data_IF_291489921086
#
_entry.id   IF_291489921086
#
_cell.length_a   1.000
_cell.length_b   1.000
_cell.length_c   1.000
_cell.angle_alpha   90.00
_cell.angle_beta   90.00
_cell.angle_gamma   90.00
#
_symmetry.space_group_name_H-M   'P 1'
#
loop_
_entity.id
_entity.type
_entity.pdbx_description
1 polymer ?
#
# COMPACT_ATOMS: atom_id res chain seq x y z
N UNK A 1 -2.98 -3.14 -20.23
CA UNK A 1 -2.83 -3.82 -19.57
C UNK A 1 -3.61 -3.51 -17.92
N UNK A 2 -3.36 -3.85 -16.79
CA UNK A 2 -3.93 -3.87 -15.85
C UNK A 2 -3.02 -4.62 -14.77
N UNK A 3 -3.08 -4.17 -13.68
CA UNK A 3 -2.45 -4.46 -12.24
C UNK A 3 -2.84 -3.72 -10.90
N UNK A 4 -2.39 -4.33 -9.92
CA UNK A 4 -2.40 -3.25 -8.54
C UNK A 4 -4.15 -3.29 -8.45
N UNK A 5 -5.17 -4.22 -8.63
CA UNK A 5 -6.32 -4.05 -8.70
C UNK A 5 -6.79 -4.17 -7.13
N UNK A 6 -6.19 -5.03 -6.40
CA UNK A 6 -6.10 -5.28 -4.75
C UNK A 6 -7.88 -5.34 -4.93
N UNK A 7 -8.80 -6.41 -5.41
CA UNK A 7 -9.89 -6.67 -5.27
C UNK A 7 -9.68 -6.94 -3.63
N UNK A 8 -11.49 -7.62 -3.29
CA UNK A 8 -11.15 -8.51 -1.80
C UNK A 8 -10.29 -7.81 -0.47
N UNK A 9 -10.69 -6.26 -0.54
CA UNK A 9 -9.38 -5.15 0.61
C UNK A 9 -9.80 -6.09 1.45
N UNK A 10 -8.99 -6.59 2.85
CA UNK A 10 -9.30 -6.53 4.09
C UNK A 10 -9.43 -4.95 4.79
N UNK A 11 -10.60 -4.90 4.96
CA UNK A 11 -11.12 -3.53 5.82
C UNK A 11 -11.67 -3.64 6.85
N UNK A 12 -10.62 -3.76 8.05
CA UNK A 12 -11.36 -4.25 9.62
C UNK A 12 -11.64 -3.05 10.28
N UNK A 13 -11.05 -1.62 10.08
CA UNK A 13 -11.33 -0.33 10.44
C UNK A 13 -12.68 0.03 9.89
N UNK A 14 -13.54 -0.32 8.69
CA UNK A 14 -14.90 0.41 8.44
C UNK A 14 -15.82 -0.23 8.58
N UNK A 15 -17.09 0.38 9.06
CA UNK A 15 -18.21 0.07 9.01
C UNK A 15 -18.50 -1.37 7.94
N UNK A 16 -19.29 -2.17 8.10
CA UNK A 16 -19.26 -2.83 6.90
C UNK A 16 -20.76 -2.83 5.94
N UNK A 17 -20.97 -1.22 5.78
CA UNK A 17 -21.66 -0.55 4.93
C UNK A 17 -20.31 -0.24 3.54
N UNK A 18 -19.25 0.43 4.34
CA UNK A 18 -18.38 1.34 4.51
C UNK A 18 -17.30 0.43 3.62
N UNK A 19 -16.92 -0.91 3.63
CA UNK A 19 -16.26 -2.17 3.01
C UNK A 19 -17.18 -2.51 1.92
N UNK A 20 -18.55 -2.20 1.84
CA UNK A 20 -19.37 -3.09 0.49
C UNK A 20 -19.34 -2.04 -0.12
N UNK A 21 -19.23 -0.50 -0.26
CA UNK A 21 -19.20 0.97 -0.83
C UNK A 21 -17.68 0.91 -1.41
N UNK A 22 -16.51 0.36 -0.61
CA UNK A 22 -14.81 0.21 -1.08
C UNK A 22 -14.71 -0.64 -1.91
N UNK A 23 -15.19 -2.19 -1.66
CA UNK A 23 -15.23 -3.02 -2.58
C UNK A 23 -16.10 -2.86 -3.56
N UNK A 24 -17.26 -2.29 -4.18
CA UNK A 24 -18.10 -1.97 -4.85
C UNK A 24 -17.33 -0.72 -5.99
N UNK A 25 -16.39 0.24 -5.65
CA UNK A 25 -15.93 1.45 -6.03
C UNK A 25 -14.45 0.40 -6.74
N UNK A 26 -13.76 -0.51 -6.16
CA UNK A 26 -12.35 -1.28 -6.45
C UNK A 26 -13.17 -2.24 -7.78
N UNK A 27 -14.04 -2.83 -7.54
CA UNK A 27 -14.47 -3.78 -8.92
C UNK A 27 -15.57 -2.87 -10.05
N UNK A 28 -16.08 -1.90 -9.80
CA UNK A 28 -15.96 -0.56 -11.02
C UNK A 28 -14.76 -0.08 -11.23
N UNK A 29 -14.02 0.13 -10.78
CA UNK A 29 -12.62 0.53 -11.19
C UNK A 29 -11.89 -0.77 -12.07
N UNK A 30 -11.95 -1.89 -12.04
CA UNK A 30 -11.70 -2.83 -12.86
C UNK A 30 -12.36 -3.44 -13.89
N UNK A 31 -14.16 -3.62 -14.28
CA UNK A 31 -15.14 -3.60 -14.50
C UNK A 31 -14.34 -2.43 -15.98
N UNK A 32 -14.17 -1.13 -15.47
CA UNK A 32 -13.96 0.00 -16.47
C UNK A 32 -12.71 -0.33 -17.33
N UNK A 33 -12.15 -1.02 -16.52
CA UNK A 33 -10.93 -1.32 -18.01
C UNK A 33 -11.23 -2.78 -18.38
N UNK A 34 -11.77 -3.76 -18.31
CA UNK A 34 -13.00 -4.66 -19.38
C UNK A 34 -13.73 -3.32 -20.46
N UNK A 35 -14.49 -2.69 -19.62
CA UNK A 35 -15.47 -2.12 -20.42
C UNK A 35 -14.56 -1.29 -21.63
N UNK A 36 -13.27 -1.04 -21.56
CA UNK A 36 -12.50 0.46 -22.39
C UNK A 36 -11.90 -0.76 -23.47
N UNK A 37 -11.10 -2.20 -22.65
CA UNK A 37 -10.85 -2.72 -23.72
C UNK A 37 -11.62 -3.74 -24.93
N UNK A 38 -12.77 -3.75 -24.46
CA UNK A 38 -14.34 -3.97 -25.20
C UNK A 38 -14.60 -3.23 -26.27
N UNK A 39 -14.37 -1.82 -25.42
CA UNK A 39 -15.23 -0.67 -26.49
C UNK A 39 -13.99 -0.53 -27.35
N UNK A 40 -12.96 -0.75 -27.37
CA UNK A 40 -11.67 -0.20 -28.16
C UNK A 40 -11.21 -1.36 -29.26
N UNK A 41 -11.90 -2.50 -28.78
CA UNK A 41 -11.75 -3.88 -29.40
C UNK A 41 -10.28 -4.23 -29.33
N UNK A 42 -9.18 -4.45 -27.75
CA UNK A 42 -8.02 -4.76 -27.89
C UNK A 42 -8.27 -6.46 -28.06
N UNK A 43 -6.62 -6.86 -28.65
CA UNK A 43 -6.96 -8.40 -28.64
C UNK A 43 -6.48 -8.98 -27.48
N UNK A 44 -5.57 -8.53 -26.73
CA UNK A 44 -5.14 -8.97 -25.32
C UNK A 44 -5.17 -8.05 -24.28
N UNK A 45 -5.81 -8.77 -23.24
CA UNK A 45 -6.02 -7.79 -22.21
C UNK A 45 -5.07 -8.89 -20.89
N UNK A 46 -3.73 -7.57 -20.69
CA UNK A 46 -2.72 -8.33 -19.71
C UNK A 46 -3.31 -7.87 -18.54
N UNK A 47 -2.77 -8.71 -17.22
CA UNK A 47 -2.83 -8.54 -16.09
C UNK A 47 -1.28 -9.02 -15.18
N UNK A 48 -0.96 -8.01 -14.73
CA UNK A 48 0.56 -8.38 -14.29
C UNK A 48 0.70 -8.24 -12.56
N UNK A 49 -0.47 -8.67 -11.96
CA UNK A 49 -0.31 -9.35 -10.55
C UNK A 49 -1.35 -8.05 -9.98
N UNK A 50 -1.30 -8.83 -8.69
CA UNK A 50 -2.01 -8.29 -7.19
C UNK A 50 -3.62 -8.04 -8.06
N UNK A 51 -4.33 -8.68 -8.55
CA UNK A 51 -5.84 -8.88 -9.20
C UNK A 51 -6.48 -8.68 -7.96
N UNK A 52 -6.24 -9.56 -6.61
CA UNK A 52 -6.78 -9.68 -5.28
C UNK A 52 -6.15 -9.11 -4.23
N UNK A 53 -6.31 -8.51 -3.18
CA UNK A 53 -5.85 -7.88 -1.89
C UNK A 53 -5.32 -8.79 -1.13
N UNK A 54 -5.47 -10.16 -1.06
CA UNK A 54 -4.80 -11.22 -0.34
C UNK A 54 -4.85 -12.76 -1.10
N UNK A 55 -4.56 -14.11 -0.88
CA UNK A 55 -4.73 -15.09 -1.64
C UNK A 55 -5.73 -15.84 -1.30
N UNK A 56 -6.97 -15.56 -0.59
CA UNK A 56 -7.91 -16.29 -0.32
C UNK A 56 -9.22 -15.07 -0.34
N UNK A 57 -9.75 -14.61 -1.67
CA UNK A 57 -10.88 -13.98 -1.93
C UNK A 57 -12.09 -14.62 -1.63
N UNK A 58 -13.01 -13.16 -1.27
CA UNK A 58 -14.80 -13.52 -1.26
C UNK A 58 -14.76 -14.71 -2.40
N UNK A 59 -15.90 -15.28 -2.55
CA UNK A 59 -16.19 -16.21 -3.29
C UNK A 59 -17.28 -15.23 -4.24
N UNK A 60 -17.86 -13.62 -3.66
CA UNK A 60 -18.62 -13.00 -4.58
C UNK A 60 -17.39 -12.38 -5.61
N UNK A 61 -16.28 -11.98 -5.22
CA UNK A 61 -15.31 -11.04 -5.51
C UNK A 61 -15.03 -12.24 -7.02
N UNK A 62 -14.33 -13.74 -6.50
CA UNK A 62 -13.85 -14.55 -7.29
C UNK A 62 -15.29 -14.80 -8.63
N UNK A 63 -16.51 -14.62 -8.43
CA UNK A 63 -17.58 -14.95 -9.56
C UNK A 63 -17.53 -13.47 -10.25
N UNK A 64 -17.54 -12.35 -9.71
CA UNK A 64 -17.45 -11.21 -9.99
C UNK A 64 -16.11 -11.04 -11.59
N UNK A 65 -14.66 -11.77 -10.96
CA UNK A 65 -13.75 -11.73 -11.99
C UNK A 65 -13.98 -12.47 -12.90
N UNK A 66 -14.32 -13.81 -12.78
CA UNK A 66 -14.91 -14.81 -13.45
C UNK A 66 -16.32 -14.71 -14.73
N UNK A 67 -16.76 -13.23 -14.32
CA UNK A 67 -18.09 -12.76 -15.29
C UNK A 67 -17.43 -11.86 -15.74
N UNK A 68 -16.37 -10.83 -15.26
CA UNK A 68 -15.70 -10.06 -16.51
C UNK A 68 -14.57 -10.87 -17.41
N UNK A 69 -13.71 -11.53 -17.00
CA UNK A 69 -13.07 -12.55 -17.85
C UNK A 69 -13.77 -13.57 -18.87
N UNK A 70 -15.27 -14.01 -18.48
CA UNK A 70 -16.14 -13.88 -19.26
C UNK A 70 -16.85 -13.40 -20.85
N UNK A 71 -16.71 -12.09 -20.46
CA UNK A 71 -16.87 -10.96 -21.41
C UNK A 71 -16.10 -10.78 -22.49
N UNK A 72 -14.76 -10.52 -21.73
CA UNK A 72 -13.28 -10.84 -22.34
C UNK A 72 -13.32 -11.72 -23.07
N UNK A 73 -13.40 -12.48 -23.50
CA UNK A 73 -13.25 -14.38 -23.92
C UNK A 73 -14.85 -14.18 -24.66
N UNK A 74 -15.56 -13.43 -25.06
CA UNK A 74 -17.10 -13.30 -25.58
C UNK A 74 -17.05 -12.36 -26.47
N UNK A 75 -15.74 -10.99 -26.39
CA UNK A 75 -15.33 -10.49 -26.87
C UNK A 75 -14.10 -10.47 -27.96
N UNK A 76 -13.41 -11.94 -27.92
CA UNK A 76 -12.24 -12.46 -28.41
C UNK A 76 -11.19 -12.12 -28.18
N UNK A 77 -11.15 -11.36 -26.89
CA UNK A 77 -9.90 -10.78 -26.10
C UNK A 77 -9.36 -11.63 -24.93
N UNK A 78 -7.82 -12.12 -25.51
CA UNK A 78 -6.75 -12.95 -24.97
C UNK A 78 -6.35 -12.64 -23.59
N UNK A 79 -6.83 -13.38 -22.32
CA UNK A 79 -6.20 -12.53 -21.24
C UNK A 79 -5.53 -13.33 -20.80
N UNK A 80 -4.28 -12.65 -20.54
CA UNK A 80 -3.08 -13.17 -20.21
C UNK A 80 -2.51 -13.02 -18.49
N UNK A 81 -2.14 -13.67 -17.82
CA UNK A 81 -1.84 -12.52 -16.09
C UNK A 81 -0.91 -13.75 -15.36
N UNK A 82 -0.13 -12.77 -14.05
CA UNK A 82 0.62 -13.45 -13.40
C UNK A 82 -0.15 -13.26 -12.06
N UNK A 83 0.76 -13.69 -11.08
CA UNK A 83 0.00 -13.71 -9.91
C UNK A 83 1.01 -12.17 -9.03
N UNK A 84 0.89 -11.26 -8.02
CA UNK A 84 1.69 -10.62 -7.22
C UNK A 84 2.13 -11.24 -6.15
N UNK A 85 2.39 -9.64 -5.35
CA UNK A 85 2.95 -10.36 -3.45
C UNK A 85 1.42 -10.78 -2.75
N UNK A 86 0.46 -10.08 -3.40
CA UNK A 86 -0.35 -10.30 -2.17
C UNK A 86 -1.47 -10.99 -2.64
N UNK A 87 -1.56 -11.88 -4.16
CA UNK A 87 -2.47 -12.84 -4.22
C UNK A 87 -1.45 -14.36 -4.51
N UNK A 88 -0.19 -14.16 -4.66
CA UNK A 88 0.67 -15.31 -4.55
C UNK A 88 0.93 -15.88 -3.24
N UNK A 89 0.50 -17.55 -3.03
CA UNK A 89 0.95 -18.02 -1.53
C UNK A 89 2.40 -18.09 -1.52
N UNK A 90 2.77 -17.73 0.48
CA UNK A 90 3.90 -17.43 0.45
C UNK A 90 4.55 -19.06 0.25
N UNK A 91 3.83 -20.14 0.59
CA UNK A 91 4.50 -21.55 0.85
C UNK A 91 3.66 -22.18 -0.22
N UNK A 92 4.36 -23.57 -0.47
CA UNK A 92 3.62 -24.57 -1.72
C UNK A 92 2.57 -25.10 -0.86
N UNK A 93 2.99 -25.47 0.53
CA UNK A 93 1.81 -26.10 1.07
C UNK A 93 0.09 -25.24 1.41
N UNK A 94 0.60 -23.93 1.14
CA UNK A 94 -0.68 -22.98 1.64
C UNK A 94 -1.74 -23.01 0.39
N UNK A 95 -2.86 -22.95 0.11
CA UNK A 95 -3.22 -23.04 -1.03
C UNK A 95 -3.54 -23.44 -2.13
N UNK A 96 -2.66 -24.77 -2.17
CA UNK A 96 -2.40 -25.88 -3.21
C UNK A 96 -1.26 -25.46 -3.87
N UNK A 97 -0.17 -24.41 -3.32
CA UNK A 97 0.71 -23.20 -3.81
C UNK A 97 0.38 -22.64 -5.35
N UNK A 98 -0.92 -22.58 -5.47
CA UNK A 98 -1.24 -21.57 -6.56
C UNK A 98 -2.25 -20.29 -5.91
N UNK A 99 -2.13 -19.30 -6.67
CA UNK A 99 -2.50 -17.85 -6.70
C UNK A 99 -4.44 -18.02 -6.94
N UNK A 100 -5.15 -17.30 -6.52
CA UNK A 100 -6.78 -17.30 -6.86
C UNK A 100 -7.20 -17.57 -8.52
N UNK A 101 -5.90 -16.80 -9.30
CA UNK A 101 -5.88 -16.58 -10.75
C UNK A 101 -6.13 -17.84 -11.67
N UNK A 102 -5.29 -19.20 -10.63
CA UNK A 102 -5.50 -20.27 -11.50
C UNK A 102 -6.38 -21.14 -11.82
N UNK A 103 -7.45 -20.60 -10.64
CA UNK A 103 -8.67 -21.49 -11.02
C UNK A 103 -9.51 -20.86 -12.49
N UNK A 104 -9.00 -19.93 -12.42
CA UNK A 104 -9.51 -19.61 -14.18
C UNK A 104 -8.44 -19.47 -14.98
N UNK A 105 -7.55 -19.87 -14.52
CA UNK A 105 -6.78 -20.77 -16.38
C UNK A 105 -7.21 -22.20 -16.12
N UNK A 106 -7.40 -22.56 -15.14
CA UNK A 106 -7.84 -24.35 -15.40
C UNK A 106 -9.58 -24.04 -16.07
N UNK A 107 -9.91 -23.25 -16.39
CA UNK A 107 -11.79 -23.23 -16.85
C UNK A 107 -11.18 -22.41 -18.46
N UNK A 108 -9.82 -21.84 -18.83
CA UNK A 108 -9.83 -21.25 -20.21
C UNK A 108 -10.25 -20.05 -19.72
N UNK A 109 -10.30 -19.31 -18.61
CA UNK A 109 -10.77 -17.89 -18.58
C UNK A 109 -9.50 -16.90 -19.44
N UNK A 110 -8.57 -17.24 -18.74
CA UNK A 110 -7.06 -16.71 -19.10
C UNK A 110 -5.84 -17.88 -19.08
N UNK A 111 -4.80 -17.50 -19.80
CA UNK A 111 -3.55 -17.97 -19.66
C UNK A 111 -2.78 -17.49 -18.39
N UNK A 112 -2.87 -18.18 -17.45
CA UNK A 112 -1.79 -18.08 -16.18
C UNK A 112 -0.16 -18.48 -16.31
N UNK A 113 0.60 -17.52 -16.53
CA UNK A 113 2.09 -17.63 -15.64
C UNK A 113 2.81 -17.99 -14.39
N UNK A 114 2.54 -18.92 -13.99
CA UNK A 114 2.76 -19.84 -12.12
C UNK A 114 3.86 -18.81 -12.05
N UNK A 115 4.28 -18.99 -10.78
CA UNK A 115 5.28 -19.06 -9.63
C UNK A 115 6.43 -19.72 -9.89
N UNK A 116 7.85 -19.15 -11.07
CA UNK A 116 8.82 -19.96 -11.65
C UNK A 116 10.08 -19.00 -11.94
N UNK A 117 11.08 -19.78 -11.76
CA UNK A 117 12.39 -19.14 -11.91
C UNK A 117 12.77 -19.21 -13.54
N UNK A 118 11.35 -19.56 -14.15
CA UNK A 118 11.77 -20.43 -15.69
C UNK A 118 10.85 -19.88 -16.33
N UNK A 119 10.54 -18.56 -17.66
CA UNK A 119 9.94 -17.67 -18.55
C UNK A 119 9.72 -19.26 -19.38
N UNK A 120 8.85 -19.40 -19.67
CA UNK A 120 8.24 -20.27 -20.67
C UNK A 120 6.98 -19.10 -21.49
N UNK A 121 7.84 -18.34 -22.72
CA UNK A 121 7.25 -17.87 -23.76
C UNK A 121 5.95 -18.72 -24.64
N UNK A 122 4.76 -18.63 -24.88
CA UNK A 122 4.22 -18.52 -25.36
C UNK A 122 4.08 -18.10 -26.81
N UNK A 123 3.58 -18.42 -28.01
CA UNK A 123 3.26 -17.72 -29.45
C UNK A 123 1.88 -17.34 -29.32
N UNK A 124 1.52 -16.27 -29.86
CA UNK A 124 0.06 -16.19 -30.36
C UNK A 124 0.20 -15.10 -31.59
N UNK A 125 -0.94 -15.81 -32.18
CA UNK A 125 -0.34 -14.68 -33.47
C UNK A 125 -1.92 -13.84 -33.85
N UNK A 126 -2.05 -13.34 -33.89
CA UNK A 126 -3.14 -12.31 -34.17
C UNK A 126 -3.10 -11.27 -35.07
N UNK A 127 -4.16 -11.30 -36.13
CA UNK A 127 -3.97 -10.41 -37.46
C UNK A 127 -2.99 -9.96 -38.19
N UNK A 128 -1.95 -11.59 -37.91
CA UNK A 128 -0.79 -11.82 -38.72
C UNK A 128 0.32 -11.21 -37.92
N UNK A 129 -0.03 -10.95 -36.83
CA UNK A 129 1.02 -10.46 -36.17
C UNK A 129 1.39 -11.49 -35.25
N UNK A 130 2.99 -11.87 -34.96
CA UNK A 130 3.36 -13.01 -33.92
C UNK A 130 4.06 -12.70 -32.71
N UNK A 131 3.42 -12.49 -31.44
CA UNK A 131 3.34 -12.09 -30.43
C UNK A 131 3.87 -13.35 -29.17
N UNK A 132 5.51 -13.20 -29.18
CA UNK A 132 5.31 -13.93 -27.57
C UNK A 132 5.02 -13.57 -26.46
N UNK A 133 4.36 -14.54 -25.74
CA UNK A 133 3.79 -13.71 -24.43
C UNK A 133 4.79 -14.64 -23.28
N UNK A 134 5.38 -13.79 -22.43
CA UNK A 134 5.74 -14.41 -20.80
C UNK A 134 5.39 -13.75 -19.85
N UNK A 135 5.51 -14.34 -18.53
CA UNK A 135 5.37 -14.13 -17.59
C UNK A 135 5.60 -14.60 -16.00
N UNK A 136 6.06 -13.43 -15.16
CA UNK A 136 6.96 -14.03 -14.17
C UNK A 136 6.36 -13.74 -12.89
N UNK A 137 5.15 -14.59 -12.46
CA UNK A 137 4.51 -14.75 -10.95
C UNK A 137 5.54 -14.60 -9.95
N UNK A 138 5.11 -13.62 -9.20
CA UNK A 138 5.98 -13.18 -7.48
C UNK A 138 6.44 -14.43 -7.20
N UNK A 139 7.43 -14.58 -6.93
CA UNK A 139 8.32 -15.84 -5.77
C UNK A 139 8.69 -15.56 -4.66
N UNK A 140 7.36 -16.14 -3.84
CA UNK A 140 7.59 -15.81 -2.44
C UNK A 140 8.67 -16.18 -1.63
N UNK A 141 9.28 -17.40 -2.08
CA UNK A 141 10.59 -18.22 -1.33
C UNK A 141 11.65 -17.13 -1.69
N UNK A 142 11.72 -16.72 -2.81
CA UNK A 142 13.05 -15.45 -3.10
C UNK A 142 13.52 -14.52 -1.86
N UNK A 143 14.96 -14.74 -1.95
CA UNK A 143 14.93 -13.27 -0.91
C UNK A 143 14.68 -12.20 -0.73
N UNK A 144 14.23 -11.21 -0.17
CA UNK A 144 13.91 -9.97 0.63
C UNK A 144 15.34 -9.08 -0.54
N UNK A 145 14.65 -8.22 -1.19
CA UNK A 145 15.38 -7.34 -1.90
C UNK A 145 16.17 -7.85 -3.06
N UNK A 146 15.92 -9.43 -3.39
CA UNK A 146 16.45 -10.04 -4.87
C UNK A 146 16.17 -9.27 -6.27
N UNK A 147 16.71 -9.54 -6.73
CA UNK A 147 16.25 -9.32 -8.41
C UNK A 147 15.59 -10.64 -9.22
N UNK A 148 14.19 -10.31 -9.26
CA UNK A 148 13.28 -11.11 -9.88
C UNK A 148 14.12 -12.03 -11.45
N UNK A 149 15.28 -11.34 -11.88
CA UNK A 149 14.85 -11.73 -13.60
C UNK A 149 16.85 -12.29 -13.25
N UNK A 150 17.45 -12.09 -12.14
CA UNK A 150 19.09 -11.74 -12.18
C UNK A 150 19.86 -13.87 -12.00
N UNK A 151 18.63 -14.95 -11.71
CA UNK A 151 18.78 -16.25 -11.65
C UNK A 151 17.27 -16.88 -12.78
N UNK A 152 16.68 -16.10 -12.90
CA UNK A 152 15.59 -16.57 -14.38
C UNK A 152 15.99 -17.31 -16.04
N UNK A 153 15.65 -18.30 -15.80
CA UNK A 153 16.12 -19.26 -16.90
C UNK A 153 14.60 -18.78 -18.12
N UNK A 154 15.15 -19.04 -19.30
CA UNK A 154 14.29 -19.32 -20.46
C UNK A 154 13.99 -20.58 -20.95
N UNK A 155 12.93 -21.27 -21.10
CA UNK A 155 12.50 -22.72 -21.58
C UNK A 155 11.72 -22.34 -22.45
N UNK A 156 12.34 -22.48 -23.73
CA UNK A 156 11.28 -21.83 -24.77
C UNK A 156 11.42 -23.23 -26.45
N UNK A 157 11.37 -24.64 -25.59
CA UNK A 157 11.59 -25.48 -26.95
C UNK A 157 10.66 -25.87 -28.09
N UNK A 158 9.45 -24.35 -28.19
CA UNK A 158 9.03 -24.09 -29.21
C UNK A 158 9.11 -23.39 -30.35
N UNK A 159 10.61 -22.18 -29.72
CA UNK A 159 11.49 -21.15 -30.33
C UNK A 159 10.04 -20.06 -30.41
N UNK A 160 9.44 -19.77 -29.81
CA UNK A 160 8.08 -19.12 -29.76
C UNK A 160 9.10 -17.21 -29.68
N UNK A 161 10.18 -17.13 -29.18
CA UNK A 161 10.93 -16.23 -29.02
C UNK A 161 11.29 -15.37 -30.61
N UNK A 162 11.84 -16.60 -31.08
CA UNK A 162 12.58 -16.57 -32.14
C UNK A 162 11.65 -16.43 -33.76
N UNK A 163 10.44 -17.09 -33.15
CA UNK A 163 9.41 -16.87 -34.05
C UNK A 163 8.97 -15.48 -34.18
N UNK A 164 8.83 -14.91 -32.73
CA UNK A 164 7.74 -13.96 -32.84
C UNK A 164 8.48 -12.57 -33.83
N UNK A 165 7.55 -11.41 -33.86
CA UNK A 165 7.55 -10.46 -34.20
C UNK A 165 7.94 -9.56 -33.00
N UNK A 166 7.10 -9.09 -31.68
CA UNK A 166 7.35 -8.54 -30.57
C UNK A 166 7.31 -9.68 -29.29
N UNK A 167 7.55 -9.62 -28.59
CA UNK A 167 7.79 -10.00 -27.22
C UNK A 167 7.32 -8.83 -25.72
N UNK A 168 6.12 -9.77 -24.83
CA UNK A 168 5.68 -8.90 -23.89
C UNK A 168 6.06 -9.81 -23.16
N UNK A 169 6.91 -9.12 -21.75
CA UNK A 169 7.14 -9.92 -20.67
C UNK A 169 6.30 -9.14 -19.57
N UNK A 170 5.46 -10.14 -18.75
CA UNK A 170 4.72 -9.45 -17.52
C UNK A 170 5.21 -10.13 -16.10
N UNK A 171 5.58 -8.85 -15.62
CA UNK A 171 6.14 -8.89 -14.38
C UNK A 171 5.44 -8.18 -12.97
N UNK A 172 6.29 -8.93 -11.87
CA UNK A 172 5.59 -8.03 -10.35
C UNK A 172 6.44 -7.52 -9.73
N UNK A 173 6.76 -6.45 -9.81
CA UNK A 173 8.13 -5.96 -9.11
C UNK A 173 8.31 -4.16 -9.40
N UNK A 174 9.15 -3.80 -8.28
CA UNK A 174 9.53 -2.69 -8.53
C UNK A 174 11.34 -2.28 -10.18
N UNK A 175 10.86 -1.30 -10.79
CA UNK A 175 12.12 -1.54 -11.99
C UNK A 175 13.39 0.04 -11.23
N UNK A 176 14.56 -0.50 -11.14
CA UNK A 176 15.48 0.44 -11.06
C UNK A 176 15.13 1.49 -12.17
N UNK A 177 15.51 2.74 -11.25
CA UNK A 177 15.11 3.94 -12.20
C UNK A 177 13.61 4.58 -12.63
N UNK A 178 12.95 3.64 -12.47
CA UNK A 178 11.47 3.77 -12.42
C UNK A 178 10.91 4.22 -11.64
N UNK A 179 10.74 3.41 -9.91
CA UNK A 179 10.33 3.84 -8.60
C UNK A 179 11.72 4.00 -7.94
N UNK A 180 11.40 4.06 -6.36
CA UNK A 180 11.89 4.04 -5.24
C UNK A 180 11.61 2.99 -4.52
N UNK A 181 12.25 1.73 -4.27
CA UNK A 181 11.80 0.52 -3.99
C UNK A 181 12.04 1.42 -1.98
N UNK A 182 11.10 0.51 -2.23
CA UNK A 182 11.33 -0.01 -0.19
C UNK A 182 12.51 -1.15 0.17
N UNK A 183 12.95 -0.77 1.36
CA UNK A 183 13.89 -1.72 2.01
C UNK A 183 13.35 -2.78 2.03
N UNK A 184 14.20 -3.93 1.22
CA UNK A 184 13.52 -5.48 1.51
C UNK A 184 12.72 -5.64 -0.10
N UNK A 185 12.28 -4.55 -0.84
CA UNK A 185 11.41 -4.80 -1.82
C UNK A 185 12.10 -5.24 -3.12
N UNK A 186 11.75 -6.17 -3.94
CA UNK A 186 12.45 -6.97 -5.00
C UNK A 186 12.32 -5.65 -6.08
N UNK A 187 13.36 -5.72 -6.90
CA UNK A 187 13.42 -4.78 -7.58
C UNK A 187 14.83 -5.47 -8.73
N UNK A 188 13.80 -5.00 -9.94
CA UNK A 188 14.49 -5.14 -11.24
C UNK A 188 15.76 -4.44 -11.67
N UNK A 189 16.80 -5.14 -11.98
CA UNK A 189 18.11 -3.90 -12.21
C UNK A 189 17.94 -3.40 -13.37
N UNK A 190 19.16 -2.40 -14.05
CA UNK A 190 18.87 -2.23 -15.31
C UNK A 190 19.78 -3.53 -16.07
N UNK A 191 20.84 -3.83 -15.44
CA UNK A 191 21.57 -4.74 -15.99
C UNK A 191 20.69 -6.24 -16.10
N UNK A 192 19.74 -6.68 -15.65
CA UNK A 192 19.02 -7.79 -15.82
C UNK A 192 18.05 -7.71 -16.64
N UNK A 193 17.52 -6.22 -16.79
CA UNK A 193 16.88 -5.68 -17.88
C UNK A 193 17.56 -6.49 -19.13
N UNK A 194 18.73 -5.37 -19.43
CA UNK A 194 19.41 -5.80 -20.39
C UNK A 194 19.89 -6.58 -21.18
N UNK A 195 20.22 -8.42 -19.83
CA UNK A 195 20.52 -9.15 -20.21
C UNK A 195 19.04 -10.21 -20.94
N UNK A 196 18.33 -9.41 -20.97
CA UNK A 196 16.67 -10.43 -21.18
C UNK A 196 16.88 -10.56 -22.75
N UNK A 197 16.55 -11.90 -23.20
CA UNK A 197 16.38 -12.02 -24.76
C UNK A 197 16.61 -10.76 -25.30
N UNK A 198 16.56 -10.59 -26.36
CA UNK A 198 16.13 -8.97 -26.83
C UNK A 198 14.63 -9.36 -27.73
N UNK A 199 14.11 -10.42 -28.00
CA UNK A 199 12.96 -10.88 -28.68
C UNK A 199 11.67 -10.26 -27.37
N UNK A 200 12.11 -10.34 -25.95
CA UNK A 200 11.17 -9.76 -25.07
C UNK A 200 11.73 -8.27 -25.31
N UNK A 201 10.79 -7.14 -25.96
CA UNK A 201 11.16 -5.75 -26.14
C UNK A 201 9.85 -5.15 -25.93
N UNK A 202 9.07 -5.47 -25.02
CA UNK A 202 7.99 -4.59 -23.96
C UNK A 202 7.96 -5.68 -22.65
N UNK A 203 8.18 -4.70 -21.79
CA UNK A 203 7.88 -5.37 -20.50
C UNK A 203 6.80 -4.14 -19.56
N UNK A 204 5.85 -5.19 -19.36
CA UNK A 204 4.58 -4.73 -18.35
C UNK A 204 4.88 -5.22 -16.97
N UNK A 205 5.17 -3.73 -16.00
CA UNK A 205 5.24 -4.02 -14.34
C UNK A 205 4.01 -3.24 -13.78
N UNK A 206 3.53 -4.54 -12.79
CA UNK A 206 2.92 -4.27 -11.47
C UNK A 206 3.90 -4.37 -10.24
N UNK A 207 2.91 -4.27 -9.31
CA UNK A 207 3.71 -3.82 -7.86
C UNK A 207 3.98 -2.48 -7.46
N UNK A 208 3.96 -1.32 -8.06
CA UNK A 208 4.30 0.19 -8.10
C UNK A 208 2.67 0.45 -8.60
N UNK A 209 2.35 1.10 -7.11
CA UNK A 209 1.03 1.70 -7.80
C UNK A 209 1.00 2.83 -8.81
N UNK A 210 1.85 3.67 -8.84
CA UNK A 210 1.87 4.50 -9.98
C UNK A 210 2.54 4.09 -11.43
N UNK A 211 1.09 4.74 -12.37
CA UNK A 211 1.91 4.53 -13.77
C UNK A 211 3.49 5.63 -14.07
N UNK A 212 3.83 4.46 -14.72
CA UNK A 212 5.21 5.33 -15.12
C UNK A 212 5.51 4.27 -16.79
N UNK A 213 6.13 4.94 -17.43
CA UNK A 213 6.59 4.50 -19.28
C UNK A 213 7.83 4.89 -18.86
N UNK A 214 8.95 4.19 -19.36
CA UNK A 214 10.01 4.79 -19.92
C UNK A 214 10.93 3.75 -20.56
N UNK A 215 11.71 4.42 -22.08
CA UNK A 215 12.56 3.06 -22.59
C UNK A 215 13.58 3.15 -22.15
N UNK A 216 14.04 1.70 -21.61
CA UNK A 216 15.11 1.35 -21.19
C UNK A 216 16.26 0.02 -21.68
N UNK A 217 17.17 0.24 -21.97
CA UNK A 217 17.95 -0.48 -23.08
C UNK A 217 17.08 -0.92 -24.40
N UNK A 218 16.51 -0.38 -25.26
CA UNK A 218 16.07 -0.19 -26.26
C UNK A 218 14.73 -1.28 -25.95
N UNK A 219 13.91 -1.58 -25.06
CA UNK A 219 12.68 -2.18 -24.43
C UNK A 219 11.57 -0.86 -23.76
N UNK A 220 10.33 -0.55 -24.31
CA UNK A 220 9.46 -0.35 -23.80
C UNK A 220 9.27 -0.81 -22.16
N UNK A 221 9.65 0.26 -21.44
CA UNK A 221 8.95 -0.60 -19.71
C UNK A 221 7.88 0.37 -19.40
N UNK A 222 6.75 -0.06 -19.18
CA UNK A 222 5.35 0.26 -18.91
C UNK A 222 5.23 -0.50 -17.40
N UNK A 223 5.04 0.94 -15.92
CA UNK A 223 4.70 -0.04 -15.03
C UNK A 223 3.23 0.45 -15.45
N UNK A 224 1.85 -0.36 -14.88
CA UNK A 224 0.50 -0.26 -15.31
C UNK A 224 0.27 0.95 -14.21
N UNK A 225 0.12 1.28 -13.01
CA UNK A 225 -0.03 1.64 -11.98
C UNK A 225 -1.22 1.19 -11.37
N UNK A 226 -2.20 1.19 -10.44
CA UNK A 226 -3.53 0.33 -9.59
C UNK A 226 -4.45 1.15 -10.60
N UNK A 227 -5.16 0.37 -10.52
CA UNK A 227 -7.09 1.22 -10.72
C UNK A 227 -7.49 1.94 -9.97
N UNK A 228 -7.33 2.01 -8.91
CA UNK A 228 -7.49 3.00 -7.81
C UNK A 228 -6.52 3.62 -6.97
N UNK A 229 -6.71 4.68 -6.17
CA UNK A 229 -5.00 5.19 -5.32
C UNK A 229 -5.74 4.22 -4.31
N UNK A 230 -4.43 3.59 -4.38
CA UNK A 230 -3.78 2.88 -2.83
C UNK A 230 -2.91 3.68 -1.43
N UNK A 231 -2.28 4.43 -1.62
CA UNK A 231 -1.80 5.36 -1.28
C UNK A 231 -1.70 6.22 -0.61
N UNK A 232 -1.07 7.00 0.43
CA UNK A 232 -1.49 8.52 0.17
C UNK A 232 -0.32 9.75 -0.22
N UNK A 233 -0.28 10.46 -0.15
CA UNK A 233 1.17 11.51 -0.63
C UNK A 233 1.39 11.89 -1.92
N UNK A 234 2.23 12.59 -1.98
CA UNK A 234 2.62 13.02 -2.94
C UNK A 234 2.86 12.19 -4.17
N UNK A 235 3.52 10.59 -3.85
CA UNK A 235 3.51 9.77 -4.87
C UNK A 235 2.23 8.73 -5.08
N UNK A 236 1.03 9.10 -5.14
CA UNK A 236 -0.29 8.62 -5.74
C UNK A 236 -0.14 9.40 -6.85
N UNK A 237 0.53 8.54 -7.81
CA UNK A 237 -0.45 8.66 -8.95
C UNK A 237 -1.79 8.00 -9.19
N UNK A 238 -2.36 8.87 -10.43
CA UNK A 238 -3.85 8.55 -10.71
C UNK A 238 -4.10 7.04 -10.93
N UNK A 239 -5.24 7.16 -10.23
CA UNK A 239 -5.59 5.68 -10.72
C UNK A 239 -6.08 5.65 -12.51
N UNK A 240 -5.96 4.43 -13.15
CA UNK A 240 -5.70 4.13 -14.04
C UNK A 240 -5.48 2.70 -14.75
N UNK A 241 -5.12 2.56 -16.10
CA UNK A 241 -4.52 1.47 -16.35
C UNK A 241 -3.86 2.04 -18.41
N UNK A 242 -2.71 0.88 -18.32
CA UNK A 242 -1.82 1.04 -19.65
C UNK A 242 -2.63 1.04 -20.84
N UNK A 243 -2.28 1.51 -21.93
CA UNK A 243 -3.02 1.23 -22.99
C UNK A 243 -1.86 1.11 -24.33
N UNK A 244 -1.48 0.07 -24.93
CA UNK A 244 -0.35 0.44 -25.87
C UNK A 244 -1.07 -0.75 -27.45
N UNK A 245 -0.43 -0.33 -28.06
CA UNK A 245 -0.39 -0.50 -29.50
C UNK A 245 0.96 -1.97 -29.69
N UNK A 246 0.30 -2.89 -29.99
CA UNK A 246 2.00 -4.03 -30.55
C UNK A 246 1.97 -3.93 -31.86
N UNK A 247 3.20 -3.10 -31.92
CA UNK A 247 3.48 -3.97 -33.69
C UNK A 247 4.62 -4.46 -33.78
N UNK A 248 5.23 -4.52 -35.31
CA UNK A 248 6.35 -5.18 -35.61
C UNK A 248 7.79 -4.77 -35.07
N UNK A 249 7.71 -3.44 -35.20
CA UNK A 249 8.84 -2.63 -34.73
C UNK A 249 8.96 -2.46 -32.87
N UNK A 250 7.60 -3.19 -32.43
CA UNK A 250 7.67 -2.66 -30.79
C UNK A 250 6.31 -2.35 -30.23
N UNK A 251 6.21 -1.43 -29.32
CA UNK A 251 4.85 -1.18 -28.48
C UNK A 251 5.04 0.62 -29.00
N UNK A 252 3.45 0.73 -29.31
CA UNK A 252 3.64 2.10 -29.83
C UNK A 252 2.51 3.14 -29.31
N UNK A 253 2.01 4.07 -29.07
CA UNK A 253 0.52 4.33 -28.57
C UNK A 253 0.48 4.30 -27.27
N UNK A 254 1.40 4.50 -26.50
CA UNK A 254 1.66 4.21 -24.99
C UNK A 254 0.83 4.91 -24.18
N UNK A 255 0.06 4.84 -23.45
CA UNK A 255 -0.74 5.97 -23.11
C UNK A 255 -1.26 5.30 -21.29
N UNK A 256 -1.57 6.55 -20.44
CA UNK A 256 -2.42 5.87 -19.24
C UNK A 256 -3.29 6.10 -19.62
N UNK A 257 -4.22 5.37 -19.46
CA UNK A 257 -5.88 5.57 -19.20
C UNK A 257 -6.35 5.95 -18.14
N UNK A 258 -6.19 6.90 -17.34
CA UNK A 258 -7.06 7.64 -16.10
C UNK A 258 -8.57 7.22 -15.89
N UNK A 259 -8.43 6.73 -14.40
CA UNK A 259 -10.40 6.30 -13.58
C UNK A 259 -10.61 7.72 -12.97
N UNK A 260 -11.57 7.70 -12.81
CA UNK A 260 -11.97 8.67 -11.47
C UNK A 260 -11.66 7.68 -10.24
N UNK A 261 -10.86 7.92 -9.52
CA UNK A 261 -10.29 7.76 -7.84
C UNK A 261 -11.17 8.38 -6.48
N UNK A 262 -11.33 7.68 -6.33
CA UNK A 262 -11.98 8.02 -4.43
C UNK A 262 -11.02 8.97 -4.42
N UNK A 263 -11.22 10.33 -3.26
CA UNK A 263 -10.62 11.07 -2.71
C UNK A 263 -9.58 11.08 -1.71
N UNK A 264 -8.16 11.16 -1.64
CA UNK A 264 -7.88 11.24 -0.53
C UNK A 264 -7.00 12.48 -0.32
N UNK A 265 -6.45 12.18 1.13
CA UNK A 265 -6.43 13.50 2.11
C UNK A 265 -5.35 13.11 3.31
N UNK A 266 -4.38 13.52 2.86
CA UNK A 266 -3.28 13.18 3.74
C UNK A 266 -3.06 14.90 4.28
N UNK A 267 -3.48 14.81 6.02
CA UNK A 267 -3.29 15.58 6.74
C UNK A 267 -1.98 15.60 8.01
N UNK A 268 -0.55 16.38 7.74
CA UNK A 268 -0.02 16.28 8.85
C UNK A 268 0.03 17.55 9.76
N UNK A 269 -0.39 17.37 10.89
CA UNK A 269 -0.27 18.31 12.23
C UNK A 269 0.80 18.50 13.17
N UNK A 270 1.39 19.17 13.44
CA UNK A 270 2.60 19.56 14.47
C UNK A 270 2.05 19.47 15.96
N UNK A 271 2.63 18.89 17.23
CA UNK A 271 1.89 19.63 18.07
C UNK A 271 1.77 20.93 18.56
N UNK A 272 2.70 21.80 18.06
CA UNK A 272 2.46 23.05 18.04
C UNK A 272 1.32 23.72 17.46
N UNK A 273 0.75 22.72 16.66
CA UNK A 273 -0.42 23.28 15.76
C UNK A 273 -1.49 22.80 16.92
N UNK A 274 -1.31 21.95 17.93
CA UNK A 274 -2.16 22.04 18.69
C UNK A 274 -2.13 22.55 20.09
N UNK A 275 -1.20 22.65 20.93
CA UNK A 275 -0.56 23.11 21.58
C UNK A 275 0.56 24.38 21.04
N UNK A 276 0.32 25.77 21.07
CA UNK A 276 1.06 26.49 20.34
C UNK A 276 2.21 26.65 21.26
N UNK A 277 2.22 26.73 22.60
CA UNK A 277 3.24 26.96 23.52
C UNK A 277 4.87 25.51 23.65
N UNK A 278 3.73 24.49 22.34
CA UNK A 278 5.60 23.90 22.37
C UNK A 278 6.33 24.30 21.21
N UNK A 279 5.65 25.03 20.53
CA UNK A 279 7.33 25.84 19.88
C UNK A 279 8.01 26.45 20.73
N UNK A 280 8.30 26.92 22.06
CA UNK A 280 9.23 27.21 23.14
C UNK A 280 10.09 26.19 23.34
N UNK A 281 9.93 24.84 22.79
CA UNK A 281 10.70 23.44 22.78
C UNK A 281 11.63 23.45 21.39
N UNK A 282 13.10 23.70 21.86
CA UNK A 282 13.93 23.73 21.51
C UNK A 282 14.42 22.19 20.78
N UNK A 283 14.53 21.81 18.84
CA UNK A 283 14.58 20.66 18.70
C UNK A 283 16.23 20.24 18.64
N UNK A 284 17.29 19.30 18.50
CA UNK A 284 18.21 19.42 17.79
C UNK A 284 18.28 18.67 17.17
N UNK A 285 19.27 18.74 16.23
CA UNK A 285 19.39 17.89 14.91
C UNK A 285 19.09 16.43 14.52
N UNK A 286 18.17 15.97 15.56
CA UNK A 286 18.21 14.82 15.43
C UNK A 286 16.20 15.00 15.03
N UNK A 287 15.70 16.21 15.58
CA UNK A 287 14.64 16.45 15.49
C UNK A 287 13.91 16.18 16.76
N UNK A 288 14.75 15.91 18.21
CA UNK A 288 13.68 15.68 18.92
C UNK A 288 14.02 16.79 20.49
N UNK A 289 13.49 17.44 20.89
CA UNK A 289 13.59 18.45 21.82
C UNK A 289 14.53 18.01 22.91
N UNK A 290 15.38 19.62 22.88
CA UNK A 290 16.92 19.80 23.85
C UNK A 290 16.80 20.45 25.10
N UNK A 291 16.02 20.95 24.52
CA UNK A 291 15.66 22.38 25.79
C UNK A 291 14.54 22.92 25.44
N UNK A 292 14.03 23.88 26.01
CA UNK A 292 13.47 25.37 25.57
C UNK A 292 14.24 26.63 25.16
N UNK A 293 13.48 27.19 23.83
CA UNK A 293 14.10 27.98 23.31
C UNK A 293 13.76 29.50 24.20
N UNK A 294 15.57 29.98 24.77
CA UNK A 294 15.55 31.17 25.51
C UNK A 294 14.63 32.33 25.18
N UNK A 295 15.38 32.46 23.57
CA UNK A 295 14.77 33.47 22.56
C UNK A 295 13.22 33.64 22.37
N UNK A 296 12.45 32.91 22.53
CA UNK A 296 11.42 32.62 22.54
C UNK A 296 10.73 33.27 23.89
N UNK A 297 10.97 32.56 25.08
CA UNK A 297 10.63 33.26 26.32
C UNK A 297 10.79 33.94 26.11
N UNK A 298 11.25 35.25 26.25
CA UNK A 298 11.45 36.68 26.20
C UNK A 298 10.78 37.25 25.41
N UNK A 299 9.94 37.10 24.46
CA UNK A 299 8.80 38.06 23.68
C UNK A 299 7.83 37.27 24.45
N UNK A 300 6.51 38.45 24.62
CA UNK A 300 5.30 38.77 25.02
C UNK A 300 4.41 38.06 24.20
N UNK A 301 4.33 37.10 24.58
CA UNK A 301 3.43 35.61 23.60
C UNK A 301 2.28 35.51 24.17
N UNK A 302 1.03 36.12 23.72
CA UNK A 302 -0.27 35.91 24.32
C UNK A 302 -0.50 34.69 22.96
N UNK A 303 0.00 33.41 23.72
CA UNK A 303 -0.74 31.95 23.18
C UNK A 303 -1.88 31.99 23.33
N UNK A 304 -2.41 31.13 21.97
CA UNK A 304 -3.96 31.26 22.02
C UNK A 304 -4.06 29.85 23.00
N UNK A 305 -5.11 30.23 23.68
CA UNK A 305 -5.45 28.66 24.46
C UNK A 305 -5.92 27.56 23.54
N UNK A 306 -5.06 26.38 23.74
CA UNK A 306 -5.27 25.45 23.09
C UNK A 306 -6.39 24.60 22.75
N UNK A 307 -6.86 24.37 21.55
CA UNK A 307 -8.11 23.87 21.39
C UNK A 307 -7.50 22.83 20.63
N UNK A 308 -6.75 21.07 21.04
CA UNK A 308 -6.72 20.48 20.05
C UNK A 308 -7.79 19.98 19.20
N UNK A 309 -9.20 19.83 19.54
CA UNK A 309 -10.36 19.00 18.76
C UNK A 309 -10.59 20.10 17.35
N UNK A 310 -10.49 21.55 18.22
CA UNK A 310 -10.90 22.29 16.79
C UNK A 310 -10.19 22.41 15.95
N UNK A 311 -8.63 22.50 16.09
CA UNK A 311 -7.93 22.41 15.30
C UNK A 311 -7.78 21.38 14.20
N UNK A 312 -8.25 20.15 14.90
CA UNK A 312 -8.03 19.03 14.27
C UNK A 312 -9.38 18.95 13.16
N UNK A 313 -10.63 19.43 14.05
CA UNK A 313 -11.82 19.58 13.12
C UNK A 313 -11.93 20.75 11.97
N UNK A 314 -11.04 21.79 12.13
CA UNK A 314 -10.73 22.47 11.06
C UNK A 314 -9.75 22.20 10.25
N UNK A 315 -9.08 21.21 10.06
CA UNK A 315 -8.02 20.67 8.90
C UNK A 315 -9.03 19.79 8.23
N UNK A 316 -10.18 18.67 9.15
CA UNK A 316 -11.25 18.06 8.64
C UNK A 316 -12.69 18.71 7.39
N UNK A 317 -12.38 19.79 7.70
CA UNK A 317 -13.70 20.50 6.97
C UNK A 317 -13.61 20.34 5.89
N UNK A 318 -12.68 20.08 5.21
CA UNK A 318 -12.72 20.03 3.57
C UNK A 318 -12.74 18.88 2.97
N UNK A 319 -13.16 17.38 3.93
CA UNK A 319 -13.18 16.30 3.89
C UNK A 319 -14.81 15.99 3.30
N UNK A 320 -14.82 15.16 2.38
CA UNK A 320 -16.21 14.72 2.30
C UNK A 320 -16.72 13.32 2.60
N UNK A 321 -18.00 12.55 2.66
CA UNK A 321 -18.08 11.22 2.93
C UNK A 321 -17.30 10.24 1.85
N UNK A 322 -17.06 10.99 1.20
CA UNK A 322 -16.15 10.06 0.03
C UNK A 322 -14.92 9.93 -0.10
N UNK A 323 -14.15 10.89 0.86
CA UNK A 323 -12.39 11.28 1.68
C UNK A 323 -12.24 10.02 1.89
N UNK A 324 -11.24 9.39 2.01
CA UNK A 324 -10.48 8.62 2.54
C UNK A 324 -9.07 9.48 2.96
N UNK A 325 -9.09 9.69 4.28
CA UNK A 325 -8.10 10.89 5.35
C UNK A 325 -7.27 10.31 5.95
N UNK A 326 -5.87 10.48 5.92
CA UNK A 326 -5.08 9.96 7.09
C UNK A 326 -4.59 11.16 7.66
N UNK A 327 -4.88 11.58 9.10
CA UNK A 327 -4.46 12.46 9.97
C UNK A 327 -3.10 11.72 10.75
N UNK A 328 -1.88 12.58 10.22
CA UNK A 328 -1.15 12.23 10.87
C UNK A 328 -0.12 13.25 12.16
N UNK A 329 -0.07 13.34 13.17
CA UNK A 329 0.17 13.96 14.55
C UNK A 329 1.44 13.51 14.76
N UNK A 330 2.51 14.81 14.63
CA UNK A 330 3.87 14.47 14.95
C UNK A 330 4.38 15.35 16.14
N UNK A 331 5.40 14.98 16.52
CA UNK A 331 6.27 15.92 17.37
C UNK A 331 6.29 15.52 18.86
N UNK A 332 6.46 16.53 19.78
CA UNK A 332 6.72 16.64 21.00
C UNK A 332 5.29 16.69 22.30
N UNK A 333 5.02 15.77 22.94
CA UNK A 333 3.86 16.36 23.87
C UNK A 333 4.80 16.36 25.50
N UNK A 334 4.21 16.84 26.33
CA UNK A 334 4.32 16.37 27.68
C UNK A 334 3.68 15.29 27.87
N UNK A 335 3.89 14.28 29.05
CA UNK A 335 2.45 13.79 29.79
C UNK A 335 1.33 13.94 29.81
N UNK A 336 0.96 15.05 30.57
CA UNK A 336 -0.11 15.88 29.96
C UNK A 336 -1.45 16.03 28.66
N UNK A 337 -0.21 16.86 27.86
CA UNK A 337 -0.83 16.68 27.15
C UNK A 337 -0.85 15.40 25.98
N UNK A 338 -0.29 14.69 26.31
CA UNK A 338 -0.21 12.64 25.75
C UNK A 338 -1.93 12.45 26.36
N UNK A 339 -2.30 13.03 27.44
CA UNK A 339 -3.74 12.69 28.28
C UNK A 339 -4.75 13.37 27.85
N UNK A 340 -4.48 14.56 27.35
CA UNK A 340 -5.45 15.53 27.01
C UNK A 340 -5.83 15.13 25.37
N UNK A 341 -5.00 14.51 24.90
CA UNK A 341 -5.03 14.43 23.11
C UNK A 341 -6.95 13.73 23.14
N UNK A 342 -7.86 14.06 22.12
CA UNK A 342 -9.14 13.68 22.26
C UNK A 342 -9.04 12.39 21.19
N UNK A 343 -7.78 11.15 21.15
CA UNK A 343 -8.29 10.58 20.10
C UNK A 343 -9.57 9.58 19.72
N UNK A 344 -10.39 9.82 20.88
CA UNK A 344 -11.46 9.01 20.52
C UNK A 344 -12.76 9.73 19.83
N UNK A 345 -12.70 11.04 19.81
CA UNK A 345 -13.53 11.72 19.58
C UNK A 345 -13.22 12.15 18.26
N UNK A 346 -11.78 12.76 18.07
CA UNK A 346 -11.17 12.41 16.75
C UNK A 346 -11.58 11.75 15.54
N UNK A 347 -11.64 10.55 16.29
CA UNK A 347 -11.83 9.43 15.76
C UNK A 347 -13.41 9.13 15.15
N UNK A 348 -14.20 9.63 15.89
CA UNK A 348 -15.52 9.90 16.09
C UNK A 348 -16.07 10.96 14.99
N UNK A 349 -16.07 11.87 15.07
CA UNK A 349 -16.20 13.34 14.46
C UNK A 349 -15.71 12.95 12.92
N UNK A 350 -13.78 12.01 12.43
CA UNK A 350 -13.32 11.98 11.45
C UNK A 350 -14.05 11.03 10.74
N UNK A 351 -15.02 10.17 11.32
CA UNK A 351 -15.84 9.11 10.40
C UNK A 351 -16.99 9.55 10.33
N UNK A 352 -17.56 10.42 10.90
CA UNK A 352 -18.66 11.39 10.74
C UNK A 352 -18.48 12.66 9.15
N UNK A 353 -17.30 12.98 9.25
CA UNK A 353 -17.18 13.79 8.22
C UNK A 353 -16.71 13.32 6.62
N UNK A 354 -15.24 12.34 7.22
CA UNK A 354 -14.87 11.61 6.01
C UNK A 354 -15.07 10.39 5.70
N UNK A 355 -15.19 9.41 4.63
CA UNK A 355 -15.30 7.89 4.76
C UNK A 355 -14.60 7.00 5.53
N UNK A 356 -13.00 7.77 5.58
CA UNK A 356 -12.41 6.91 6.46
C UNK A 356 -11.74 8.12 7.14
N UNK A 357 -11.27 7.64 8.43
CA UNK A 357 -9.97 8.39 9.22
C UNK A 357 -8.89 7.76 9.89
N UNK A 358 -8.17 7.19 9.21
CA UNK A 358 -6.56 6.83 9.85
C UNK A 358 -5.85 8.02 10.51
N UNK A 359 -6.05 7.67 11.74
CA UNK A 359 -5.36 8.50 12.54
C UNK A 359 -3.69 7.59 13.24
N UNK A 360 -2.62 8.75 13.08
CA UNK A 360 -1.18 8.21 12.43
C UNK A 360 -0.37 8.74 13.64
N UNK A 361 0.04 8.34 15.01
CA UNK A 361 0.74 9.03 16.00
C UNK A 361 1.65 8.68 16.38
N UNK A 362 2.59 7.66 15.42
CA UNK A 362 4.03 6.83 15.42
C UNK A 362 4.94 7.90 15.44
N UNK A 363 4.56 9.24 15.65
CA UNK A 363 5.81 10.40 15.24
C UNK A 363 5.44 11.30 16.32
N UNK A 364 4.68 10.84 17.37
CA UNK A 364 4.65 11.23 18.85
C UNK A 364 5.74 10.83 19.67
N UNK A 365 6.15 11.57 20.42
CA UNK A 365 7.38 11.25 21.84
C UNK A 365 7.43 12.16 22.41
N UNK A 366 7.03 11.46 23.55
CA UNK A 366 6.79 12.21 25.02
C UNK A 366 8.25 13.09 25.73
N UNK A 367 7.89 13.93 26.42
CA UNK A 367 9.44 15.07 27.10
C UNK A 367 8.91 15.23 28.50
N UNK A 368 10.10 15.58 29.06
CA UNK A 368 9.80 16.31 30.40
C UNK A 368 10.20 17.29 30.48
N UNK A 369 9.36 18.68 30.47
CA UNK A 369 10.12 20.20 30.80
C UNK A 369 10.64 20.36 32.07
N UNK A 370 11.05 19.48 33.06
CA UNK A 370 11.52 19.37 34.21
C UNK A 370 13.00 18.73 34.00
N UNK A 371 12.87 18.15 33.44
CA UNK A 371 14.05 17.26 33.17
C UNK A 371 15.62 17.66 32.71
N UNK A 372 15.74 19.17 32.74
CA UNK A 372 16.54 19.89 32.33
C UNK A 372 17.43 19.40 30.51
N UNK A 373 18.39 19.78 30.59
CA UNK A 373 19.58 19.22 28.93
C UNK A 373 18.99 18.20 29.03
N UNK A 374 18.65 17.43 27.95
CA UNK A 374 18.37 16.11 27.95
C UNK A 374 18.82 15.49 26.93
N UNK A 375 19.37 14.17 27.58
CA UNK A 375 19.76 13.27 26.15
C UNK A 375 18.55 12.71 25.96
N UNK A 376 18.73 12.34 24.55
CA UNK A 376 17.16 12.00 23.55
C UNK A 376 17.17 10.54 24.50
N UNK A 377 16.56 10.00 25.65
CA UNK A 377 16.39 8.54 25.86
C UNK A 377 16.22 8.07 24.12
N UNK A 378 16.45 7.08 23.55
CA UNK A 378 16.49 6.33 22.44
C UNK A 378 14.80 6.03 22.23
N UNK A 379 14.28 6.38 21.22
CA UNK A 379 13.08 6.60 20.64
C UNK A 379 12.20 5.78 21.88
N UNK A 380 10.94 6.53 22.57
CA UNK A 380 10.05 5.80 22.80
C UNK A 380 9.76 5.09 21.93
N UNK A 381 9.61 3.48 21.72
CA UNK A 381 8.86 2.61 20.96
C UNK A 381 7.51 2.76 21.70
N UNK A 382 6.27 2.58 20.94
CA UNK A 382 4.91 2.23 21.36
C UNK A 382 4.50 2.26 23.11
N UNK A 383 4.53 3.35 23.16
CA UNK A 383 3.99 3.74 24.41
C UNK A 383 3.48 2.56 25.26
N UNK A 384 4.42 1.95 26.60
CA UNK A 384 4.21 0.52 27.27
C UNK A 384 3.11 0.93 27.76
N UNK A 385 1.74 -0.08 28.11
CA UNK A 385 0.23 0.24 28.65
C UNK A 385 1.40 -0.48 30.33
N UNK A 386 1.82 -0.65 30.19
CA UNK A 386 2.45 -1.36 31.34
C UNK A 386 2.86 -0.15 32.17
N UNK A 387 3.84 0.61 31.38
CA UNK A 387 4.53 2.14 31.85
C UNK A 387 3.50 2.80 32.37
N UNK A 388 2.60 3.19 31.73
CA UNK A 388 1.52 4.16 31.32
C UNK A 388 0.58 3.31 32.99
N UNK A 389 0.40 1.89 33.26
CA UNK A 389 -0.24 1.67 34.06
C UNK A 389 0.49 1.89 35.81
N UNK A 390 2.09 1.83 35.33
CA UNK A 390 2.90 2.10 37.03
C UNK A 390 2.72 3.65 36.92
N UNK A 391 2.69 4.34 35.87
CA UNK A 391 2.86 6.16 36.18
C UNK A 391 1.36 6.19 36.78
N UNK A 392 0.40 5.63 36.27
CA UNK A 392 -1.66 5.94 36.53
C UNK A 392 -1.37 5.46 38.60
N UNK A 393 -0.60 4.48 38.72
CA UNK A 393 -0.65 3.93 39.95
C UNK A 393 0.50 4.74 40.61
N UNK A 394 1.22 4.89 40.71
CA UNK A 394 2.04 5.88 41.50
C UNK A 394 1.21 7.40 41.41
N UNK A 395 0.65 7.94 40.59
CA UNK A 395 0.27 9.28 40.48
C UNK A 395 -1.52 9.11 42.07
N UNK A 396 -1.73 7.91 41.32
CA UNK A 396 -2.84 7.90 42.51
C UNK A 396 -2.37 7.28 43.29
N UNK A 397 -1.62 6.86 44.11
CA UNK A 397 -0.57 6.82 45.12
C UNK A 397 -0.52 8.07 46.00
N UNK A 398 -0.06 9.20 45.34
CA UNK A 398 0.26 10.47 46.11
C UNK A 398 -1.25 11.45 46.16
N UNK A 399 -1.93 11.20 45.35
CA UNK A 399 -3.42 11.51 45.67
C UNK A 399 -4.73 11.05 46.96
N UNK A 400 -4.45 9.83 47.13
CA UNK A 400 -5.41 8.92 47.70
C UNK A 400 -4.83 8.57 49.12
N UNK A 401 -5.63 9.20 49.93
CA UNK A 401 -5.72 8.79 51.44
C UNK A 401 -6.31 7.84 52.01
N UNK A 402 -5.96 5.90 51.79
CA UNK A 402 -6.74 5.28 52.24
C UNK A 402 -7.35 4.17 51.03
N UNK A 403 -6.98 3.75 50.18
CA UNK A 403 -7.30 3.18 48.98
C UNK A 403 -6.12 2.46 48.64
N UNK A 404 -4.92 1.94 49.31
CA UNK A 404 -3.91 1.43 48.55
C UNK A 404 -3.98 -0.04 48.23
N UNK A 405 -4.64 -0.67 49.27
CA UNK A 405 -4.80 -2.66 48.67
C UNK A 405 -5.61 -2.53 47.62
N UNK A 406 -6.63 -1.94 47.32
CA UNK A 406 -7.84 -2.19 46.22
C UNK A 406 -7.25 -1.67 45.17
N UNK A 407 -5.97 -0.34 44.86
CA UNK A 407 -5.61 0.29 43.90
C UNK A 407 -4.24 -0.96 43.05
N UNK A 408 -3.56 -1.47 44.11
CA UNK A 408 -3.09 -2.27 44.05
C UNK A 408 -3.26 -4.13 43.33
N UNK A 409 -4.74 -4.31 44.04
CA UNK A 409 -4.96 -5.30 43.15
C UNK A 409 -5.69 -5.09 41.92
N UNK A 410 -6.29 -3.97 41.95
CA UNK A 410 -6.92 -3.59 40.59
C UNK A 410 -5.46 -3.22 38.80
N UNK A 411 -4.25 -2.55 39.71
CA UNK A 411 -3.36 -2.91 38.99
C UNK A 411 -2.78 -4.08 38.56
N UNK A 412 -2.89 -4.80 39.15
CA UNK A 412 -2.37 -6.49 39.45
C UNK A 412 -3.20 -7.35 38.10
N UNK A 413 -4.44 -7.48 38.35
CA UNK A 413 -5.22 -7.62 37.49
C UNK A 413 -5.17 -6.69 36.02
N UNK A 414 -4.56 -5.57 35.85
CA UNK A 414 -4.69 -4.56 34.57
C UNK A 414 -3.34 -4.98 33.92
N UNK A 415 -2.22 -5.65 34.89
CA UNK A 415 -1.18 -6.14 33.98
C UNK A 415 -0.94 -7.09 33.59
N UNK A 416 -1.72 -7.75 34.11
CA UNK A 416 -1.91 -9.52 33.73
C UNK A 416 -2.89 -9.36 32.12
N UNK A 417 -4.01 -8.94 31.95
CA UNK A 417 -4.64 -8.58 31.12
C UNK A 417 -3.75 -7.82 29.67
N UNK A 418 -3.05 -6.93 30.07
CA UNK A 418 -2.12 -6.16 29.15
C UNK A 418 -1.30 -6.97 28.96
N UNK A 419 -0.21 -7.77 29.41
CA UNK A 419 0.82 -8.39 28.91
C UNK A 419 -0.11 -10.11 28.47
N UNK A 420 -1.19 -10.54 28.76
CA UNK A 420 -1.38 -11.64 28.09
C UNK A 420 -2.15 -10.81 26.27
N UNK A 421 -2.58 -9.84 25.77
CA UNK A 421 -3.22 -9.40 24.79
C UNK A 421 -1.76 -8.92 24.53
N UNK A 422 -0.47 -8.44 24.59
CA UNK A 422 0.65 -8.24 24.32
C UNK A 422 1.19 -9.29 23.58
N UNK A 423 1.30 -10.18 24.57
CA UNK A 423 1.76 -11.72 23.98
C UNK A 423 1.06 -12.66 22.76
N UNK A 424 -0.71 -12.04 22.42
CA UNK A 424 -1.32 -12.68 21.65
C UNK A 424 -1.37 -11.91 20.50
N UNK A 425 -0.26 -10.65 20.27
CA UNK A 425 0.34 -9.90 18.95
C UNK A 425 1.57 -10.27 19.04
N UNK A 426 2.04 -10.83 19.72
CA UNK A 426 3.58 -11.37 19.05
C UNK A 426 3.84 -12.62 18.11
N UNK A 427 2.74 -13.30 18.23
CA UNK A 427 2.41 -14.57 17.59
C UNK A 427 1.57 -14.00 16.04
#
# INVERSE_FOLDING_TARGET
MTGDNHLSPRLPRLTPQRREQRRERLCQAFAAAVDYAIAHHARIFAHVGDLFDHQTPSNRDRAFVAGELARLRQAGIICVAIGGNHDTPRMQTEHGGAGPQWVYAALDGLRYFGASDVLRPELLEINGLRIAVAGLTNNPVAPPGSDPLAHMRVDDPKGALAQADVGLLLLHAAIEGMSMPNEGERTVTLASLDALDPGLNVVAAGHIHRYAHQRIGGREVVVTGSTEVMEFGAHAGGAGFAWLELTREGAQHIQHIHLEAQPRKDITLSTENLWPENRLFRTGVTGKVVGRDAALLEAPQTLPAAMPLETVMRELAGCTPETITRLRITGPLTRDQYHELPVREILRLGQERAFSLDLDTRDLYLFDPAAGDFEPTTGIGPISLLDELDALVAARRQSASGAGDDLDAAARLLRERISAAEGERGQ
#
